data_IF_525991565845
#
_entry.id   IF_525991565845
#
_cell.length_a   1.000
_cell.length_b   1.000
_cell.length_c   1.000
_cell.angle_alpha   90.00
_cell.angle_beta   90.00
_cell.angle_gamma   90.00
#
_symmetry.space_group_name_H-M   'P 1'
#
loop_
_entity.id
_entity.type
_entity.pdbx_description
1 polymer ?
#
# COMPACT_ATOMS: atom_id res chain seq x y z
N UNK A 1 -37.81 19.00 5.47
CA UNK A 1 -37.11 17.90 5.21
C UNK A 1 -35.80 18.57 5.73
N UNK A 2 -35.03 17.66 6.87
CA UNK A 2 -33.78 18.46 7.81
C UNK A 2 -32.92 18.36 6.51
N UNK A 3 -31.91 19.49 6.32
CA UNK A 3 -30.84 19.06 5.65
C UNK A 3 -30.10 18.50 5.77
N UNK A 4 -29.34 17.77 5.42
CA UNK A 4 -28.01 16.69 5.32
C UNK A 4 -27.33 17.46 5.84
N UNK A 5 -26.56 17.24 6.69
CA UNK A 5 -25.37 17.75 7.52
C UNK A 5 -23.99 17.53 6.46
N UNK A 6 -23.09 18.26 6.19
CA UNK A 6 -22.02 18.04 5.07
C UNK A 6 -21.18 17.46 5.86
N UNK A 7 -21.05 16.22 5.07
CA UNK A 7 -20.07 15.43 5.63
C UNK A 7 -18.18 16.00 6.34
N UNK A 8 -17.83 15.65 7.32
CA UNK A 8 -16.35 16.32 7.41
C UNK A 8 -15.79 15.86 5.83
N UNK A 9 -14.99 16.56 5.44
CA UNK A 9 -14.12 16.50 4.51
C UNK A 9 -13.19 15.80 5.48
N UNK A 10 -11.98 14.63 5.22
CA UNK A 10 -11.21 14.55 6.37
C UNK A 10 -9.88 15.61 6.15
N UNK A 11 -9.35 15.93 6.88
CA UNK A 11 -8.17 16.48 6.58
C UNK A 11 -7.22 15.95 6.31
N UNK A 12 -6.88 16.70 4.84
CA UNK A 12 -5.32 15.42 4.10
C UNK A 12 -4.75 15.68 5.04
N UNK A 13 -3.81 14.44 5.51
CA UNK A 13 -2.90 14.58 6.80
C UNK A 13 -1.85 14.12 5.76
N UNK A 14 -0.51 15.61 6.14
CA UNK A 14 0.96 14.77 4.88
C UNK A 14 1.15 14.21 6.24
N UNK A 15 1.72 12.71 6.00
CA UNK A 15 2.37 11.91 6.41
C UNK A 15 3.74 12.24 6.40
N UNK A 16 4.23 13.19 5.62
CA UNK A 16 5.75 13.30 5.77
C UNK A 16 6.04 14.31 6.77
N UNK A 17 5.44 15.19 6.61
CA UNK A 17 5.49 16.03 8.09
C UNK A 17 5.95 15.66 9.10
N UNK A 18 6.93 16.25 9.72
CA UNK A 18 7.61 15.88 10.99
C UNK A 18 6.96 15.66 12.07
N UNK A 19 5.65 16.42 12.23
CA UNK A 19 4.50 15.92 13.49
C UNK A 19 3.56 14.86 13.25
N UNK A 20 3.77 14.14 11.89
CA UNK A 20 3.05 12.90 11.44
C UNK A 20 3.91 11.88 11.01
N UNK A 21 5.26 12.34 10.70
CA UNK A 21 5.77 10.90 10.61
C UNK A 21 6.51 10.15 11.09
N UNK A 22 6.54 8.59 11.34
CA UNK A 22 6.94 8.07 11.85
C UNK A 22 7.48 6.52 11.06
N UNK A 23 8.71 6.37 11.63
CA UNK A 23 9.49 5.14 11.19
C UNK A 23 8.90 3.48 10.85
N UNK A 24 7.87 3.57 11.65
CA UNK A 24 7.19 2.28 12.13
C UNK A 24 5.69 2.11 11.19
N UNK A 25 5.74 3.08 10.88
CA UNK A 25 4.56 3.15 9.82
C UNK A 25 4.65 3.38 8.07
N UNK A 26 4.06 2.06 7.95
CA UNK A 26 4.47 2.18 6.31
C UNK A 26 3.23 2.52 5.35
N UNK A 27 3.21 2.96 4.21
CA UNK A 27 2.35 3.51 3.61
C UNK A 27 1.80 2.64 2.20
N UNK A 28 0.60 2.06 1.87
CA UNK A 28 0.23 1.36 1.13
C UNK A 28 -0.76 2.57 -0.02
N UNK A 29 0.01 2.87 -1.05
CA UNK A 29 -0.80 3.79 -2.09
C UNK A 29 -1.49 2.79 -3.02
N UNK A 30 -3.28 3.36 -3.05
CA UNK A 30 -3.81 2.35 -4.19
C UNK A 30 -4.72 3.20 -4.68
N UNK A 31 -4.19 3.15 -6.20
CA UNK A 31 -5.18 4.04 -7.64
C UNK A 31 -5.79 2.83 -7.86
N UNK A 32 -7.13 3.67 -7.46
CA UNK A 32 -8.46 2.54 -8.48
C UNK A 32 -9.67 3.40 -8.89
N UNK A 33 -9.89 2.68 -9.78
CA UNK A 33 -11.30 3.69 -10.12
C UNK A 33 -12.14 3.90 -10.01
N UNK A 34 -13.39 4.86 -10.50
CA UNK A 34 -14.34 4.98 -9.97
C UNK A 34 -15.57 4.22 -10.45
N UNK A 35 -15.35 3.23 -11.43
CA UNK A 35 -16.38 2.37 -12.29
C UNK A 35 -17.40 1.97 -11.57
N UNK A 36 -16.91 1.23 -10.41
CA UNK A 36 -17.21 0.13 -9.90
C UNK A 36 -16.82 -0.17 -8.32
N UNK A 37 -17.93 0.28 -7.06
CA UNK A 37 -17.48 0.36 -6.07
C UNK A 37 -16.55 -1.09 -4.93
N UNK A 38 -16.54 -2.33 -6.06
CA UNK A 38 -15.62 -3.25 -6.00
C UNK A 38 -14.08 -2.96 -5.86
N UNK A 39 -13.85 -2.06 -6.49
CA UNK A 39 -12.46 -1.76 -7.03
C UNK A 39 -12.07 -0.82 -5.49
N UNK A 40 -12.86 -0.06 -4.92
CA UNK A 40 -12.96 0.46 -3.37
C UNK A 40 -12.84 -0.34 -2.15
N UNK A 41 -13.86 -1.55 -2.14
CA UNK A 41 -13.80 -2.68 -1.61
C UNK A 41 -12.62 -3.46 -1.41
N UNK A 42 -11.78 -4.03 -2.72
CA UNK A 42 -10.85 -4.12 -2.98
C UNK A 42 -8.87 -3.82 -2.41
N UNK A 43 -9.58 -2.44 -2.92
CA UNK A 43 -8.30 -1.73 -2.05
C UNK A 43 -8.53 -1.55 -0.28
N UNK A 44 -9.42 -1.36 0.14
CA UNK A 44 -9.56 -2.04 2.15
C UNK A 44 -9.44 -3.15 1.93
N UNK A 45 -10.11 -3.99 1.31
CA UNK A 45 -10.03 -5.73 1.75
C UNK A 45 -7.88 -5.79 1.68
N UNK A 46 -7.24 -4.99 0.61
CA UNK A 46 -5.66 -5.22 0.30
C UNK A 46 -4.78 -4.86 1.57
N UNK A 47 -5.05 -3.33 2.31
CA UNK A 47 -5.14 -2.72 3.55
C UNK A 47 -4.81 -3.37 4.58
N UNK A 48 -6.13 -3.70 4.94
CA UNK A 48 -6.74 -4.80 5.67
C UNK A 48 -5.54 -6.06 6.51
N UNK A 49 -5.59 -6.83 4.56
CA UNK A 49 -4.92 -7.91 4.59
C UNK A 49 -3.52 -7.64 5.19
N UNK A 50 -2.32 -6.76 4.84
CA UNK A 50 -1.29 -6.24 5.01
C UNK A 50 -1.07 -5.80 6.45
N UNK A 51 -2.15 -5.22 7.07
CA UNK A 51 -2.11 -5.01 8.41
C UNK A 51 -2.62 -5.95 9.60
N UNK A 52 -3.06 -7.49 9.09
CA UNK A 52 -3.34 -8.51 9.68
C UNK A 52 -1.68 -9.67 9.39
N UNK A 53 -1.28 -9.47 8.39
CA UNK A 53 -0.14 -10.05 8.01
C UNK A 53 0.83 -9.74 8.28
N UNK A 54 1.05 -8.68 8.35
CA UNK A 54 2.46 -8.18 9.10
C UNK A 54 2.12 -6.55 10.46
N UNK A 55 1.75 -7.63 11.56
CA UNK A 55 1.63 -6.57 12.65
C UNK A 55 2.12 -5.80 13.32
N UNK A 56 3.36 -6.13 12.74
CA UNK A 56 4.42 -5.25 13.56
C UNK A 56 5.00 -3.56 12.86
N UNK A 57 4.21 -3.79 11.77
CA UNK A 57 4.01 -2.60 10.86
C UNK A 57 2.76 -1.71 11.18
N UNK A 58 2.73 -0.46 11.52
CA UNK A 58 1.41 0.46 10.94
C UNK A 58 1.09 0.74 9.43
N UNK A 59 0.23 0.32 9.07
CA UNK A 59 0.01 0.38 7.94
C UNK A 59 -0.69 1.62 7.39
N UNK A 60 -0.83 2.55 6.70
CA UNK A 60 -1.47 3.57 6.79
C UNK A 60 -1.86 3.30 4.85
N UNK A 61 -3.11 3.21 4.86
CA UNK A 61 -3.99 3.16 3.09
C UNK A 61 -3.92 4.72 3.24
N UNK A 62 -3.93 4.64 1.62
CA UNK A 62 -4.20 5.89 0.75
C UNK A 62 -4.38 5.32 -0.49
N UNK A 63 -6.12 6.01 -0.78
CA UNK A 63 -6.41 5.57 -2.06
C UNK A 63 -6.55 6.84 -2.80
N UNK A 64 -6.07 7.05 -3.93
CA UNK A 64 -6.27 7.67 -5.09
C UNK A 64 -5.70 9.21 -4.36
N UNK A 65 -4.70 9.48 -3.94
CA UNK A 65 -3.75 10.63 -3.18
C UNK A 65 -5.07 11.14 -2.30
N UNK A 66 -5.66 10.67 -1.22
CA UNK A 66 -6.80 11.21 -0.63
C UNK A 66 -7.79 11.90 -1.59
N UNK A 67 -8.16 11.10 -2.79
CA UNK A 67 -8.77 12.23 -3.75
C UNK A 67 -9.00 13.28 -4.34
N UNK A 68 -7.18 13.58 -4.32
CA UNK A 68 -6.42 14.23 -5.43
C UNK A 68 -5.95 13.84 -6.70
N UNK A 69 -6.01 12.72 -7.05
CA UNK A 69 -5.69 12.12 -8.02
C UNK A 69 -6.76 11.81 -8.76
N UNK A 70 -7.07 11.81 -9.87
CA UNK A 70 -8.08 11.59 -10.63
C UNK A 70 -7.57 9.64 -11.11
N UNK A 71 -7.80 9.12 -11.07
CA UNK A 71 -7.24 7.56 -11.28
C UNK A 71 -8.06 7.25 -13.09
N UNK A 72 -7.03 6.68 -13.34
CA UNK A 72 -7.35 5.99 -14.98
C UNK A 72 -7.82 4.73 -15.00
N UNK A 73 -8.77 5.00 -16.28
CA UNK A 73 -10.06 4.12 -16.90
C UNK A 73 -9.08 2.61 -16.39
N UNK A 74 -10.20 1.92 -15.87
CA UNK A 74 -10.11 0.72 -15.13
C UNK A 74 -8.69 0.60 -14.68
N UNK A 75 -8.17 1.07 -13.60
CA UNK A 75 -6.66 1.13 -12.72
C UNK A 75 -7.18 0.76 -11.95
N UNK A 76 -6.26 -0.60 -11.08
CA UNK A 76 -6.05 -0.87 -9.96
C UNK A 76 -4.57 -1.17 -9.62
N UNK A 77 -3.58 -0.34 -9.36
CA UNK A 77 -2.54 -0.14 -8.85
C UNK A 77 -2.08 0.13 -7.51
N UNK A 78 -1.51 -1.72 -6.42
CA UNK A 78 -0.47 -1.39 -5.43
C UNK A 78 0.54 -0.90 -5.02
N UNK A 79 0.74 0.35 -4.84
CA UNK A 79 2.06 0.76 -4.74
C UNK A 79 2.59 0.75 -3.03
N UNK A 80 3.80 0.31 -2.63
CA UNK A 80 3.94 -0.05 -1.52
C UNK A 80 5.21 1.14 -0.86
N UNK A 81 5.15 1.81 0.20
CA UNK A 81 6.50 2.53 0.67
C UNK A 81 6.69 2.59 2.22
N UNK A 82 8.04 1.97 2.34
CA UNK A 82 8.25 1.64 3.46
C UNK A 82 7.70 2.76 5.05
N UNK A 83 7.93 4.01 4.52
CA UNK A 83 7.19 5.38 5.15
C UNK A 83 7.01 6.45 4.13
N UNK A 84 6.68 7.33 4.79
CA UNK A 84 5.68 8.57 4.03
C UNK A 84 7.26 9.30 3.15
N UNK A 85 8.44 9.36 3.50
CA UNK A 85 9.77 9.75 3.06
C UNK A 85 10.52 8.66 2.21
N UNK A 86 10.14 7.74 2.04
CA UNK A 86 10.66 6.85 0.96
C UNK A 86 9.81 6.70 -0.49
N UNK A 87 10.85 6.16 -1.22
CA UNK A 87 10.18 5.67 -2.07
C UNK A 87 9.70 5.17 -2.32
N UNK A 88 8.40 5.26 -3.42
CA UNK A 88 7.54 4.31 -4.03
C UNK A 88 7.64 2.72 -5.24
N UNK A 89 6.88 1.58 -4.53
CA UNK A 89 7.40 0.78 -5.40
C UNK A 89 6.09 0.04 -5.66
N UNK A 90 5.86 -0.17 -7.21
CA UNK A 90 4.95 -0.31 -7.44
C UNK A 90 5.29 -2.12 -7.21
N UNK A 91 3.54 -2.78 -6.80
CA UNK A 91 3.82 -4.26 -6.41
C UNK A 91 2.57 -4.99 -7.02
N UNK A 92 1.38 -3.90 -7.58
CA UNK A 92 0.89 -4.33 -8.33
C UNK A 92 0.42 -3.28 -9.75
N UNK A 93 0.26 -3.88 -10.98
CA UNK A 93 -0.46 -3.20 -11.53
C UNK A 93 -1.62 -4.05 -12.21
N UNK A 94 -3.00 -3.50 -12.22
CA UNK A 94 -4.32 -3.92 -13.07
C UNK A 94 -4.49 -3.08 -14.54
N UNK A 95 -3.32 -2.32 -14.63
CA UNK A 95 -4.36 -1.65 -16.09
C UNK A 95 -3.87 -2.43 -17.09
N UNK A 96 -2.80 -3.04 -17.11
CA UNK A 96 -2.70 -4.03 -18.24
C UNK A 96 -3.25 -5.25 -18.29
N UNK A 97 -3.65 -5.57 -17.36
CA UNK A 97 -4.71 -6.92 -17.33
C UNK A 97 -6.29 -6.40 -17.59
N UNK A 98 -6.59 -7.71 -18.52
CA UNK A 98 -7.60 -7.67 -19.90
C UNK A 98 -9.00 -7.25 -19.13
N UNK A 99 -9.78 -7.03 -20.41
CA UNK A 99 -11.75 -6.60 -19.77
C UNK A 99 -12.22 -6.80 -18.75
N UNK A 100 -12.07 -8.57 -18.30
CA UNK A 100 -12.86 -8.71 -17.17
C UNK A 100 -11.99 -7.90 -15.92
N UNK A 101 -13.16 -7.39 -15.50
CA UNK A 101 -12.40 -6.33 -14.15
C UNK A 101 -12.19 -7.41 -12.88
N UNK A 102 -12.58 -8.81 -13.00
CA UNK A 102 -11.99 -9.85 -12.14
C UNK A 102 -10.21 -9.96 -11.96
N UNK A 103 -9.47 -9.71 -13.33
CA UNK A 103 -8.54 -10.09 -13.04
C UNK A 103 -7.42 -8.67 -12.76
N UNK A 104 -8.10 -7.20 -12.77
CA UNK A 104 -7.64 -6.11 -12.29
C UNK A 104 -7.32 -6.51 -11.04
N UNK A 105 -7.34 -7.49 -10.07
CA UNK A 105 -7.08 -7.52 -8.54
C UNK A 105 -5.86 -8.97 -8.15
N UNK A 106 -5.34 -8.61 -7.29
CA UNK A 106 -4.45 -9.98 -7.31
C UNK A 106 -5.56 -10.94 -6.71
N UNK A 107 -5.64 -12.47 -7.25
CA UNK A 107 -6.08 -13.86 -6.86
C UNK A 107 -6.18 -13.76 -4.90
N UNK A 108 -4.94 -13.81 -4.60
CA UNK A 108 -4.63 -13.60 -3.38
C UNK A 108 -3.71 -12.25 -2.90
N UNK A 109 -4.02 -11.81 -1.98
CA UNK A 109 -3.03 -10.65 -1.96
C UNK A 109 -2.03 -11.63 -0.93
N UNK A 110 -1.43 -12.50 -0.42
CA UNK A 110 -0.12 -13.09 -0.22
C UNK A 110 1.11 -12.90 -1.53
N UNK A 111 0.29 -12.86 -2.57
CA UNK A 111 1.67 -12.80 -3.24
C UNK A 111 2.19 -11.16 -3.33
N UNK A 112 1.44 -10.19 -2.70
CA UNK A 112 2.33 -9.01 -2.55
C UNK A 112 3.36 -9.07 -1.15
N UNK A 113 3.21 -10.31 -0.35
CA UNK A 113 4.11 -10.48 0.60
C UNK A 113 5.15 -10.18 0.39
N UNK A 114 6.43 -11.53 -0.35
CA UNK A 114 7.63 -11.27 -0.81
C UNK A 114 8.17 -9.66 -1.18
N UNK A 115 7.10 -9.26 -2.06
CA UNK A 115 7.64 -8.15 -2.49
C UNK A 115 7.82 -6.83 -1.40
N UNK A 116 7.02 -6.90 -0.79
CA UNK A 116 6.19 -5.79 0.45
C UNK A 116 7.80 -6.53 1.75
N UNK A 117 8.45 -7.32 1.88
CA UNK A 117 9.18 -7.76 3.09
C UNK A 117 10.49 -7.80 2.13
N UNK A 118 10.70 -7.88 0.87
CA UNK A 118 12.14 -6.99 0.35
C UNK A 118 12.37 -6.00 0.78
N UNK A 119 11.22 -5.10 0.44
CA UNK A 119 11.04 -3.31 0.49
C UNK A 119 11.54 -3.35 1.83
N UNK A 120 11.20 -3.77 3.06
CA UNK A 120 11.17 -3.38 4.52
C UNK A 120 12.68 -3.98 4.56
N UNK A 121 12.84 -4.96 4.33
CA UNK A 121 14.77 -5.00 4.60
C UNK A 121 15.90 -4.65 3.98
N UNK A 122 15.56 -3.70 3.17
CA UNK A 122 16.48 -2.79 2.23
C UNK A 122 16.61 -1.50 3.38
N UNK A 123 16.03 -1.54 4.21
CA UNK A 123 16.21 0.03 5.53
C UNK A 123 16.21 -0.76 6.54
N UNK A 124 15.35 -1.67 7.20
CA UNK A 124 15.04 -2.20 8.44
C UNK A 124 15.17 -3.64 8.33
N UNK A 125 16.48 -4.49 8.70
CA UNK A 125 16.21 -5.66 8.24
C UNK A 125 15.42 -6.61 9.62
N UNK A 126 15.35 -6.08 10.69
CA UNK A 126 14.72 -6.59 11.97
C UNK A 126 13.47 -6.57 11.19
N UNK A 127 12.74 -6.30 11.17
CA UNK A 127 10.90 -5.55 10.39
C UNK A 127 10.67 -6.47 9.35
N UNK A 128 10.75 -7.60 8.88
CA UNK A 128 10.66 -8.38 7.63
C UNK A 128 9.90 -10.04 7.84
N UNK A 129 9.10 -9.84 7.95
CA UNK A 129 7.91 -11.33 8.91
C UNK A 129 8.72 -12.67 8.22
N UNK A 130 9.16 -13.55 8.93
CA UNK A 130 9.27 -14.24 8.59
C UNK A 130 10.73 -15.66 7.53
N UNK A 131 11.53 -14.73 7.92
CA UNK A 131 13.43 -15.22 7.45
C UNK A 131 13.71 -15.45 8.29
N UNK A 132 13.98 -16.46 8.79
CA UNK A 132 15.53 -16.82 9.30
C UNK A 132 16.65 -15.89 9.05
N UNK A 133 17.20 -15.50 10.03
CA UNK A 133 18.82 -14.33 9.76
C UNK A 133 19.65 -15.60 9.27
N UNK A 134 19.65 -15.72 7.62
CA UNK A 134 20.45 -16.80 6.99
C UNK A 134 21.14 -15.57 5.64
N UNK A 135 21.57 -14.83 6.43
CA UNK A 135 22.35 -13.51 5.71
C UNK A 135 23.65 -13.14 6.14
N UNK A 136 24.27 -14.84 6.56
CA UNK A 136 25.64 -14.93 6.47
C UNK A 136 26.08 -14.68 5.05
N UNK A 137 26.13 -13.68 4.39
CA UNK A 137 27.34 -13.65 3.18
C UNK A 137 28.44 -12.17 3.50
N UNK A 138 29.59 -12.62 3.74
CA UNK A 138 30.70 -12.40 3.47
C UNK A 138 30.85 -11.18 2.79
N UNK A 139 31.63 -10.02 3.07
CA UNK A 139 32.55 -8.86 2.59
C UNK A 139 33.91 -9.33 3.22
N UNK A 140 34.11 -10.29 2.76
CA UNK A 140 35.78 -10.46 2.32
C UNK A 140 35.70 -10.27 0.69
N UNK A 141 36.28 -9.27 0.70
CA UNK A 141 37.85 -8.88 -0.25
C UNK A 141 37.78 -7.50 -0.83
N UNK A 142 39.07 -7.19 -0.67
CA UNK A 142 39.49 -5.98 -1.19
C UNK A 142 39.76 -4.87 -0.40
#
# INVERSE_FOLDING_TARGET
MPPKRPGKKKKDVDWAADENFTKDRSMIYIEHTYECPIFQTKADECGTFLTQRIPERKFQLVKNRNGRQVPREGAFEITFSQNARTSEHLLWSGLDKGPPRRDKFPLEYEILVPDVNRILKKFYPDKAVGVADDDEEENEDM
#
